data_IF_076486631792
#
_entry.id   IF_076486631792
#
_cell.length_a   1.000
_cell.length_b   1.000
_cell.length_c   1.000
_cell.angle_alpha   90.00
_cell.angle_beta   90.00
_cell.angle_gamma   90.00
#
_symmetry.space_group_name_H-M   'P 1'
#
loop_
_entity.id
_entity.type
_entity.pdbx_description
1 polymer ?
#
# COMPACT_ATOMS: atom_id res chain seq x y z
N UNK A 1 -0.01 -9.32 2.91
CA UNK A 1 1.34 -9.43 3.97
C UNK A 1 0.89 -8.81 5.25
N UNK A 2 1.17 -9.41 6.32
CA UNK A 2 0.19 -9.22 7.64
C UNK A 2 1.62 -8.03 8.63
N UNK A 3 1.34 -7.50 9.28
CA UNK A 3 2.45 -6.57 9.91
C UNK A 3 3.34 -7.42 10.96
N UNK A 4 2.84 -8.62 11.46
CA UNK A 4 3.70 -9.68 11.76
C UNK A 4 4.80 -10.39 11.26
N UNK A 5 4.56 -10.06 9.66
CA UNK A 5 5.40 -10.99 8.92
C UNK A 5 6.26 -9.78 8.67
N UNK A 6 6.13 -8.59 8.53
CA UNK A 6 6.84 -7.84 8.41
C UNK A 6 7.93 -7.68 9.84
N UNK A 7 7.63 -7.18 10.94
CA UNK A 7 8.54 -7.53 12.06
C UNK A 7 9.38 -8.75 12.54
N UNK A 8 8.70 -10.09 12.04
CA UNK A 8 9.36 -11.61 12.00
C UNK A 8 10.80 -11.22 10.91
N UNK A 9 10.20 -10.63 9.90
CA UNK A 9 11.03 -10.57 9.06
C UNK A 9 12.25 -9.77 9.04
N UNK A 10 12.04 -8.35 10.14
CA UNK A 10 13.58 -7.32 10.21
C UNK A 10 14.13 -7.56 11.25
N UNK A 11 12.99 -8.28 12.53
CA UNK A 11 14.02 -8.67 13.46
C UNK A 11 14.58 -10.00 12.97
N UNK A 12 14.73 -10.77 12.16
CA UNK A 12 15.65 -12.41 11.74
C UNK A 12 16.62 -11.84 10.83
N UNK A 13 16.13 -10.71 10.03
CA UNK A 13 17.75 -10.07 9.47
C UNK A 13 18.42 -9.39 9.97
N UNK A 14 17.96 -8.67 11.07
CA UNK A 14 19.41 -8.35 12.10
C UNK A 14 19.87 -9.19 12.52
N UNK A 15 19.09 -10.21 13.40
CA UNK A 15 19.65 -11.37 14.07
C UNK A 15 21.02 -12.33 13.47
N UNK A 16 20.45 -12.38 12.19
CA UNK A 16 21.20 -13.51 11.27
C UNK A 16 22.30 -12.64 10.69
N UNK A 17 22.16 -11.21 11.11
CA UNK A 17 23.10 -10.36 10.55
C UNK A 17 24.58 -9.60 11.42
N UNK A 18 23.96 -9.77 12.48
CA UNK A 18 24.80 -8.85 13.83
C UNK A 18 24.74 -10.22 15.02
N UNK A 19 24.09 -11.19 14.76
CA UNK A 19 24.20 -12.19 16.26
C UNK A 19 23.74 -11.52 17.42
N UNK A 20 22.89 -10.87 17.55
CA UNK A 20 23.02 -9.90 18.64
C UNK A 20 21.31 -10.00 19.04
N UNK A 21 20.66 -10.33 20.44
CA UNK A 21 19.57 -9.70 20.46
C UNK A 21 18.38 -8.93 20.01
N UNK A 22 17.50 -9.10 19.53
CA UNK A 22 16.32 -8.01 19.23
C UNK A 22 14.80 -8.20 20.10
N UNK A 23 14.54 -6.90 20.34
CA UNK A 23 13.44 -7.12 21.03
C UNK A 23 12.50 -6.12 20.56
N UNK A 24 11.04 -6.32 20.52
CA UNK A 24 10.22 -6.05 20.27
C UNK A 24 9.13 -5.46 20.83
N UNK A 25 8.80 -5.93 22.30
CA UNK A 25 8.08 -5.68 23.16
C UNK A 25 8.18 -5.00 24.19
N UNK A 26 9.63 -5.76 25.15
CA UNK A 26 9.74 -5.20 26.37
C UNK A 26 11.60 -5.07 26.17
N UNK A 27 11.90 -4.01 26.23
CA UNK A 27 13.95 -3.61 26.18
C UNK A 27 14.29 -3.81 27.54
N UNK A 28 13.72 -3.96 28.86
CA UNK A 28 14.24 -4.09 29.94
C UNK A 28 14.82 -5.56 29.95
N UNK A 29 13.82 -6.36 29.33
CA UNK A 29 14.55 -8.14 29.46
C UNK A 29 15.06 -8.31 28.66
N UNK A 30 16.34 -7.61 27.44
CA UNK A 30 17.33 -7.53 26.75
C UNK A 30 19.06 -7.59 26.86
N UNK A 31 19.05 -8.52 26.38
CA UNK A 31 20.56 -8.89 27.25
C UNK A 31 21.89 -7.84 26.15
N UNK A 32 22.28 -6.78 27.04
CA UNK A 32 23.09 -6.13 26.00
C UNK A 32 24.54 -6.68 25.44
N UNK A 33 25.11 -5.59 24.55
CA UNK A 33 24.74 -4.96 23.48
C UNK A 33 23.63 -5.85 22.95
N UNK A 34 22.35 -4.78 22.45
CA UNK A 34 20.96 -5.40 21.55
C UNK A 34 20.52 -4.54 20.80
N UNK A 35 19.16 -4.98 20.06
CA UNK A 35 18.88 -4.02 18.92
C UNK A 35 17.14 -4.00 19.89
N UNK A 36 16.27 -3.27 19.35
CA UNK A 36 14.87 -2.72 19.64
C UNK A 36 14.35 -1.98 18.49
N UNK A 37 13.58 -3.07 18.50
CA UNK A 37 12.80 -2.55 16.93
C UNK A 37 11.17 -1.47 17.52
N UNK A 38 10.82 -0.84 17.28
CA UNK A 38 10.07 0.45 17.77
C UNK A 38 8.79 0.58 16.37
N UNK A 39 7.60 0.55 16.70
CA UNK A 39 7.26 0.86 15.64
C UNK A 39 6.29 2.31 15.83
N UNK A 40 6.46 3.51 14.99
CA UNK A 40 6.86 4.90 15.10
C UNK A 40 5.28 5.07 14.83
N UNK A 41 4.44 4.54 13.42
CA UNK A 41 3.60 4.90 13.31
C UNK A 41 2.90 3.83 11.92
N UNK A 42 1.68 3.59 11.90
CA UNK A 42 1.28 2.84 11.59
C UNK A 42 0.00 2.81 10.80
N UNK A 43 0.15 2.99 9.44
CA UNK A 43 -1.39 3.31 8.89
C UNK A 43 -2.02 2.19 7.95
N UNK A 44 -3.05 2.72 8.04
CA UNK A 44 -3.42 1.43 6.87
C UNK A 44 -5.00 2.42 6.24
N UNK A 45 -4.45 2.61 4.94
CA UNK A 45 -5.23 3.47 4.33
C UNK A 45 -5.80 2.74 3.21
N UNK A 46 -7.15 2.69 2.94
CA UNK A 46 -7.90 1.82 1.69
C UNK A 46 -8.11 3.04 0.89
N UNK A 47 -7.50 3.06 -0.25
CA UNK A 47 -8.07 3.80 -1.69
C UNK A 47 -9.02 3.30 -2.63
N UNK A 48 -9.79 4.64 -3.00
CA UNK A 48 -11.17 3.77 -3.86
C UNK A 48 -11.16 3.34 -4.52
N UNK A 49 -9.22 2.85 -5.48
CA UNK A 49 -8.92 1.78 -6.91
C UNK A 49 -8.35 0.38 -6.00
N UNK A 50 -8.89 0.20 -5.21
CA UNK A 50 -7.96 -1.10 -4.89
C UNK A 50 -6.90 -1.09 -4.02
N UNK A 51 -6.27 -0.05 -4.00
CA UNK A 51 -4.59 0.43 -3.05
C UNK A 51 -5.09 0.35 -1.76
N UNK A 52 -4.54 -0.72 -1.06
CA UNK A 52 -4.37 -0.66 0.02
C UNK A 52 -3.29 -0.06 0.28
N UNK A 53 -2.49 0.92 1.14
CA UNK A 53 -1.52 1.99 1.08
C UNK A 53 -1.29 1.19 2.81
N UNK A 54 -0.38 0.86 3.04
CA UNK A 54 0.03 0.60 4.62
C UNK A 54 1.50 1.22 4.23
N UNK A 55 1.31 1.97 5.23
CA UNK A 55 2.61 3.33 5.55
C UNK A 55 2.81 2.54 7.10
N UNK A 56 4.25 2.42 7.25
CA UNK A 56 4.31 2.06 8.36
C UNK A 56 6.37 2.70 8.69
N UNK A 57 6.17 3.43 10.06
CA UNK A 57 7.48 4.02 10.14
C UNK A 57 8.11 3.55 11.49
N UNK A 58 9.08 2.69 11.11
CA UNK A 58 10.17 1.99 12.27
C UNK A 58 11.33 2.80 13.02
N UNK A 59 11.28 2.73 14.28
CA UNK A 59 12.75 3.13 15.05
C UNK A 59 13.47 1.92 15.26
N UNK A 60 14.62 1.11 14.62
CA UNK A 60 15.47 0.08 15.44
C UNK A 60 16.98 1.00 15.92
N UNK A 61 16.57 0.91 17.19
CA UNK A 61 17.19 1.15 18.85
C UNK A 61 18.44 0.09 18.57
N UNK A 62 19.64 1.18 18.82
CA UNK A 62 20.88 -0.29 19.09
C UNK A 62 21.43 0.32 20.79
N UNK A 63 20.71 -0.46 21.34
CA UNK A 63 21.38 -0.54 22.75
C UNK A 63 23.13 -1.30 23.25
N UNK A 64 23.76 -0.33 23.59
CA UNK A 64 25.52 -0.69 23.43
C UNK A 64 25.41 -1.09 24.76
N UNK A 65 26.96 -2.19 24.56
CA UNK A 65 27.06 -2.78 25.83
C UNK A 65 27.40 -2.32 27.05
N UNK A 66 27.90 -0.69 27.00
CA UNK A 66 28.53 -0.08 28.39
C UNK A 66 27.20 1.43 27.81
N UNK A 67 26.95 2.38 29.03
CA UNK A 67 26.19 2.92 28.90
C UNK A 67 27.11 4.52 29.07
N UNK A 68 28.14 4.34 29.15
CA UNK A 68 29.85 5.34 29.19
C UNK A 68 30.80 5.07 27.57
N UNK A 69 31.13 5.99 27.10
CA UNK A 69 32.10 5.57 25.92
C UNK A 69 32.09 5.55 24.88
N UNK A 70 30.39 5.10 24.54
CA UNK A 70 30.03 3.99 23.34
C UNK A 70 29.70 4.26 21.80
N UNK A 71 30.55 5.76 22.07
CA UNK A 71 29.87 6.54 20.43
C UNK A 71 30.62 5.70 19.49
N UNK A 72 31.32 5.08 19.65
CA UNK A 72 32.29 4.57 18.24
C UNK A 72 31.27 3.14 18.39
N UNK A 73 31.11 2.60 19.25
CA UNK A 73 30.48 1.56 19.16
C UNK A 73 28.59 1.82 18.43
N UNK A 74 28.19 2.32 18.73
CA UNK A 74 26.75 2.98 18.17
C UNK A 74 26.58 3.28 16.78
N UNK A 75 28.17 3.73 16.44
CA UNK A 75 28.37 4.54 15.05
C UNK A 75 28.80 3.62 14.33
N UNK A 76 29.02 2.75 14.81
CA UNK A 76 29.69 1.25 14.05
C UNK A 76 28.22 0.14 13.66
N UNK A 77 27.41 -0.09 14.78
CA UNK A 77 26.30 -0.55 14.94
C UNK A 77 25.66 -0.09 14.00
N UNK A 78 25.23 1.66 13.93
CA UNK A 78 24.51 1.99 13.01
C UNK A 78 24.90 1.73 11.50
N UNK A 79 25.67 2.42 10.81
CA UNK A 79 26.89 1.82 9.41
C UNK A 79 26.14 0.38 9.73
N UNK A 80 26.96 -0.98 10.25
CA UNK A 80 26.10 -2.08 10.08
C UNK A 80 24.75 -2.34 10.07
N UNK A 81 24.06 -1.95 10.77
CA UNK A 81 22.47 -1.89 10.25
C UNK A 81 22.13 -0.84 8.90
N UNK A 82 22.72 -0.24 8.58
CA UNK A 82 22.42 0.15 7.26
C UNK A 82 22.64 -0.24 5.93
N UNK A 83 24.12 -0.87 6.42
CA UNK A 83 24.75 -1.25 4.98
C UNK A 83 24.14 -3.06 4.77
N UNK A 84 23.42 -3.28 6.04
CA UNK A 84 22.48 -5.14 5.94
C UNK A 84 21.65 -4.84 5.37
N UNK A 85 20.92 -3.35 5.10
CA UNK A 85 19.60 -3.21 3.71
C UNK A 85 19.99 -3.24 2.67
N UNK A 86 21.26 -2.86 1.94
CA UNK A 86 22.17 -2.70 0.89
C UNK A 86 22.01 -3.72 0.05
N UNK A 87 21.28 -2.94 -1.36
CA UNK A 87 21.16 -4.68 -2.68
C UNK A 87 21.01 -3.52 -3.64
N UNK A 88 22.04 -3.47 -4.24
CA UNK A 88 22.85 -2.98 -5.30
C UNK A 88 22.10 -1.48 -5.40
N UNK A 89 22.62 -0.36 -4.49
CA UNK A 89 22.28 1.17 -4.62
C UNK A 89 20.99 1.08 -3.91
N UNK A 90 20.48 0.61 -3.14
CA UNK A 90 18.87 0.64 -2.89
C UNK A 90 18.90 -0.09 -1.58
N UNK A 91 18.26 0.36 -0.55
CA UNK A 91 17.81 -0.13 1.06
C UNK A 91 16.71 -1.02 0.77
N UNK A 92 16.91 -2.66 0.77
CA UNK A 92 15.57 -3.46 0.37
C UNK A 92 15.58 -4.40 1.75
N UNK A 93 14.15 -4.58 2.67
CA UNK A 93 14.12 -5.66 2.86
C UNK A 93 13.04 -6.76 2.53
N UNK A 94 13.88 -7.83 2.53
CA UNK A 94 12.36 -8.92 1.49
C UNK A 94 12.14 -10.18 2.76
N UNK A 95 10.56 -9.24 2.58
CA UNK A 95 9.67 -10.39 3.36
C UNK A 95 8.99 -11.23 2.75
N UNK A 96 8.90 -12.87 2.92
CA UNK A 96 8.40 -13.70 2.00
C UNK A 96 8.82 -13.53 0.81
N UNK A 97 7.62 -13.24 -0.14
CA UNK A 97 8.07 -13.22 -2.06
C UNK A 97 7.83 -11.73 -2.27
N UNK A 98 8.42 -10.83 -1.17
CA UNK A 98 8.22 -9.25 -1.48
C UNK A 98 9.67 -8.64 -0.98
N UNK A 99 10.00 -7.94 -2.37
CA UNK A 99 11.02 -7.22 -1.93
C UNK A 99 10.83 -5.58 -1.45
N UNK A 100 10.97 -5.10 -0.09
CA UNK A 100 10.07 -3.81 0.50
C UNK A 100 11.57 -2.57 0.48
N UNK A 101 11.23 -1.63 -0.22
CA UNK A 101 12.41 -0.44 -0.46
C UNK A 101 12.10 0.09 0.35
N UNK A 102 13.23 0.41 1.65
CA UNK A 102 13.24 1.76 2.65
C UNK A 102 13.16 3.00 1.86
N UNK A 103 12.70 3.81 2.95
CA UNK A 103 12.85 5.11 2.55
C UNK A 103 13.00 6.04 3.44
N UNK A 104 13.07 7.24 3.31
CA UNK A 104 13.53 8.21 4.23
C UNK A 104 14.46 8.08 5.58
N UNK A 105 15.41 7.32 5.32
CA UNK A 105 15.80 6.75 6.15
C UNK A 105 17.50 7.61 6.34
N UNK A 106 17.27 7.54 8.39
CA UNK A 106 18.15 8.49 8.82
C UNK A 106 18.58 7.36 10.28
N UNK A 107 19.92 8.30 10.54
CA UNK A 107 20.42 7.68 11.66
C UNK A 107 20.62 8.95 12.56
N UNK A 108 20.65 8.87 13.95
CA UNK A 108 20.71 9.69 14.98
C UNK A 108 21.08 8.67 15.98
N UNK A 109 21.86 9.60 17.20
CA UNK A 109 22.49 9.54 18.52
C UNK A 109 21.49 9.98 19.66
N UNK A 110 21.08 9.94 20.58
CA UNK A 110 20.07 10.07 21.68
C UNK A 110 20.61 9.39 22.71
N UNK A 111 21.45 10.37 23.94
CA UNK A 111 21.57 9.41 25.18
C UNK A 111 22.36 8.13 25.38
N UNK A 112 23.04 8.45 24.54
CA UNK A 112 23.92 6.95 24.11
C UNK A 112 23.55 6.37 23.19
N UNK A 113 22.40 6.06 22.70
CA UNK A 113 21.47 4.75 22.07
C UNK A 113 21.62 5.14 20.93
N UNK A 114 21.91 4.45 20.15
CA UNK A 114 21.95 4.71 18.29
C UNK A 114 20.42 4.42 17.98
N UNK A 115 19.88 5.38 16.59
CA UNK A 115 18.76 5.19 16.35
C UNK A 115 18.77 5.52 14.66
N UNK A 116 18.09 3.83 14.04
CA UNK A 116 17.80 4.19 12.48
C UNK A 116 16.79 3.88 11.99
N UNK A 117 16.11 4.97 12.03
CA UNK A 117 15.07 5.13 11.34
C UNK A 117 14.59 5.39 9.64
N UNK A 118 13.20 4.52 9.40
CA UNK A 118 12.40 4.26 8.12
C UNK A 118 11.43 4.17 7.92
N UNK A 119 11.22 4.44 6.77
CA UNK A 119 9.85 4.88 6.23
C UNK A 119 9.30 3.51 5.14
N UNK A 120 8.57 2.75 5.04
CA UNK A 120 7.93 1.41 4.39
C UNK A 120 6.34 2.40 3.63
N UNK A 121 6.15 1.80 2.26
CA UNK A 121 5.20 2.33 1.82
C UNK A 121 4.65 1.16 0.99
N UNK A 122 3.93 0.63 1.49
CA UNK A 122 3.46 -0.55 0.75
C UNK A 122 2.29 -0.44 -0.01
N UNK A 123 1.94 -0.63 -1.50
CA UNK A 123 0.66 -0.86 -2.31
C UNK A 123 0.53 -1.91 -2.43
N UNK A 124 -0.80 -2.54 -1.96
CA UNK A 124 -1.39 -3.82 -2.13
C UNK A 124 -2.42 -3.46 -2.78
N UNK A 125 -2.23 -3.94 -4.35
CA UNK A 125 -3.48 -3.96 -4.93
C UNK A 125 -4.30 -5.09 -4.64
N UNK A 126 -5.79 -4.91 -3.95
CA UNK A 126 -6.75 -5.78 -3.31
C UNK A 126 -7.93 -5.98 -4.57
N UNK A 127 -7.48 -7.16 -5.10
CA UNK A 127 -8.44 -7.64 -6.94
C UNK A 127 -7.50 -7.97 -8.07
N UNK A 128 -8.41 -9.04 -8.70
CA UNK A 128 -7.95 -9.40 -10.11
C UNK A 128 -7.19 -8.20 -11.09
N UNK A 129 -6.24 -8.07 -11.65
CA UNK A 129 -5.99 -6.89 -12.75
C UNK A 129 -6.86 -7.09 -13.57
N UNK A 130 -7.47 -6.63 -13.46
CA UNK A 130 -8.56 -6.05 -14.49
C UNK A 130 -8.17 -5.08 -15.86
N UNK A 131 -6.56 -4.99 -15.79
CA UNK A 131 -6.16 -4.85 -17.49
C UNK A 131 -6.12 -5.58 -18.68
N UNK A 132 -6.89 -6.67 -17.93
CA UNK A 132 -7.55 -7.70 -18.85
C UNK A 132 -8.74 -7.87 -18.45
N UNK A 133 -9.66 -7.30 -17.98
CA UNK A 133 -11.03 -6.96 -18.45
C UNK A 133 -11.43 -6.40 -19.65
N UNK A 134 -11.67 -7.14 -20.63
CA UNK A 134 -12.56 -6.91 -21.92
C UNK A 134 -14.00 -6.24 -21.11
N UNK A 135 -14.19 -5.29 -21.01
CA UNK A 135 -15.51 -4.93 -20.22
C UNK A 135 -16.37 -5.12 -21.50
N UNK A 136 -16.76 -6.33 -22.81
CA UNK A 136 -17.71 -6.29 -22.87
C UNK A 136 -19.16 -6.73 -22.16
N UNK A 137 -19.77 -6.47 -23.31
CA UNK A 137 -21.39 -6.21 -22.46
C UNK A 137 -21.79 -8.02 -21.65
N UNK A 138 -20.91 -9.31 -22.39
CA UNK A 138 -20.80 -10.38 -21.89
C UNK A 138 -20.52 -10.29 -20.18
N UNK A 139 -18.71 -9.74 -20.12
CA UNK A 139 -18.01 -8.88 -18.63
C UNK A 139 -19.55 -8.58 -18.00
N UNK A 140 -20.04 -7.50 -18.09
CA UNK A 140 -20.92 -7.07 -17.59
C UNK A 140 -21.92 -7.71 -16.99
N UNK A 141 -22.62 -8.66 -17.65
CA UNK A 141 -23.43 -9.55 -17.51
C UNK A 141 -23.04 -10.25 -16.68
N UNK A 142 -21.18 -11.16 -16.57
CA UNK A 142 -21.20 -11.88 -15.28
C UNK A 142 -20.76 -11.47 -14.16
N UNK A 143 -20.98 -10.36 -13.90
CA UNK A 143 -20.52 -9.33 -13.00
C UNK A 143 -21.90 -8.99 -12.12
N UNK A 144 -22.60 -8.53 -12.86
CA UNK A 144 -24.27 -8.15 -12.43
C UNK A 144 -24.92 -10.03 -12.10
N UNK A 145 -24.72 -11.07 -12.80
CA UNK A 145 -24.98 -12.38 -12.72
C UNK A 145 -26.65 -12.07 -13.31
N UNK A 146 -26.54 -11.06 -14.22
CA UNK A 146 -27.85 -11.36 -15.09
C UNK A 146 -28.12 -11.97 -16.17
N UNK A 147 -28.93 -12.49 -16.00
CA UNK A 147 -29.69 -13.66 -17.10
C UNK A 147 -30.92 -13.51 -17.77
N UNK A 148 -31.31 -12.12 -17.42
CA UNK A 148 -32.32 -11.28 -18.15
C UNK A 148 -31.89 -10.71 -19.49
N UNK A 149 -33.12 -10.50 -20.02
CA UNK A 149 -32.91 -9.80 -21.46
C UNK A 149 -33.14 -8.55 -21.49
N UNK A 150 -32.25 -7.71 -20.38
CA UNK A 150 -32.15 -6.49 -20.09
C UNK A 150 -31.48 -5.69 -21.26
N UNK A 151 -32.50 -4.18 -21.91
CA UNK A 151 -31.69 -3.77 -22.78
C UNK A 151 -30.46 -3.04 -22.58
N UNK A 152 -29.51 -2.39 -23.14
CA UNK A 152 -28.11 -2.21 -23.03
C UNK A 152 -28.28 -0.64 -21.98
N UNK A 153 -29.38 -0.39 -22.24
CA UNK A 153 -30.07 1.06 -21.27
C UNK A 153 -30.09 0.86 -19.89
N UNK A 154 -31.39 -0.20 -19.51
CA UNK A 154 -31.41 -0.68 -18.91
C UNK A 154 -30.15 -0.96 -17.36
N UNK A 155 -29.07 -1.94 -18.54
CA UNK A 155 -28.23 -2.28 -17.67
C UNK A 155 -27.08 -1.34 -17.03
N UNK A 156 -26.94 -0.54 -17.72
CA UNK A 156 -26.30 1.06 -17.55
C UNK A 156 -26.67 1.45 -16.31
N UNK A 157 -28.19 2.03 -16.13
CA UNK A 157 -28.82 2.64 -15.27
C UNK A 157 -28.62 1.64 -13.94
N UNK A 158 -28.98 0.64 -13.62
CA UNK A 158 -28.61 -0.48 -12.86
C UNK A 158 -26.94 -0.52 -12.01
N UNK A 159 -26.40 0.18 -12.84
CA UNK A 159 -24.48 0.41 -12.46
C UNK A 159 -24.44 0.94 -11.28
N UNK A 160 -24.18 0.44 -10.45
CA UNK A 160 -23.19 1.25 -8.94
C UNK A 160 -21.87 1.90 -9.41
N UNK A 161 -21.90 3.26 -9.66
CA UNK A 161 -20.80 4.12 -10.00
C UNK A 161 -20.67 4.74 -8.98
N UNK A 162 -18.95 5.25 -8.93
CA UNK A 162 -18.77 6.37 -7.57
C UNK A 162 -17.42 7.33 -7.82
N UNK A 163 -17.87 8.34 -7.39
CA UNK A 163 -16.85 9.18 -7.57
C UNK A 163 -15.26 9.01 -6.86
N UNK A 164 -14.34 9.86 -6.86
CA UNK A 164 -13.01 9.76 -6.06
C UNK A 164 -13.16 9.81 -4.93
N UNK A 165 -14.31 10.17 -4.22
CA UNK A 165 -14.52 10.51 -2.64
C UNK A 165 -15.30 9.81 -2.08
N UNK A 166 -15.77 8.30 -3.36
CA UNK A 166 -16.87 7.43 -2.58
C UNK A 166 -17.83 7.54 -2.96
N UNK A 167 -18.58 8.99 -3.05
CA UNK A 167 -19.83 9.16 -3.40
C UNK A 167 -20.65 8.53 -4.38
N UNK A 168 -21.94 7.73 -4.19
CA UNK A 168 -22.58 7.42 -5.53
C UNK A 168 -23.22 7.92 -6.50
N UNK A 169 -22.47 7.98 -8.26
CA UNK A 169 -22.71 9.00 -8.97
C UNK A 169 -23.59 7.79 -10.29
N UNK A 170 -24.46 8.61 -10.71
CA UNK A 170 -25.16 7.87 -12.19
C UNK A 170 -24.34 8.52 -13.32
N UNK A 171 -24.52 7.83 -14.78
CA UNK A 171 -24.41 8.30 -15.93
C UNK A 171 -24.81 9.22 -16.09
N UNK A 172 -26.39 8.96 -15.77
CA UNK A 172 -27.53 9.81 -16.39
C UNK A 172 -28.18 11.34 -15.86
N UNK A 173 -28.18 12.24 -16.14
CA UNK A 173 -28.51 13.11 -15.56
C UNK A 173 -30.25 13.20 -15.24
N UNK A 174 -30.80 14.38 -14.87
CA UNK A 174 -32.13 14.19 -14.46
C UNK A 174 -33.21 14.23 -15.64
N UNK A 175 -32.89 14.14 -16.63
CA UNK A 175 -33.71 13.78 -17.66
C UNK A 175 -33.41 12.72 -18.47
N UNK A 176 -32.80 11.23 -17.73
CA UNK A 176 -32.19 10.24 -18.07
C UNK A 176 -31.34 10.82 -19.64
N UNK A 177 -30.90 11.40 -19.85
CA UNK A 177 -29.81 11.49 -20.68
C UNK A 177 -28.12 11.72 -20.48
N UNK A 178 -27.57 10.63 -21.47
CA UNK A 178 -26.19 10.56 -20.68
C UNK A 178 -25.42 11.64 -20.21
N UNK A 179 -24.30 11.72 -19.73
CA UNK A 179 -24.05 12.89 -18.64
C UNK A 179 -22.69 13.17 -19.84
N UNK A 180 -22.59 14.57 -20.30
CA UNK A 180 -21.75 15.14 -21.26
C UNK A 180 -19.85 14.34 -21.01
N UNK A 181 -19.29 14.48 -21.95
CA UNK A 181 -18.17 13.78 -22.31
C UNK A 181 -17.05 14.67 -21.09
N UNK A 182 -17.70 16.15 -20.99
CA UNK A 182 -16.75 16.72 -19.96
C UNK A 182 -17.18 16.60 -18.90
N UNK A 183 -18.10 16.47 -18.22
CA UNK A 183 -18.64 16.13 -17.29
C UNK A 183 -17.97 14.58 -16.64
N UNK A 184 -17.96 13.60 -17.61
CA UNK A 184 -17.42 12.19 -17.64
C UNK A 184 -16.32 12.04 -17.01
N UNK A 185 -15.09 13.36 -18.06
CA UNK A 185 -13.81 13.68 -17.65
C UNK A 185 -13.38 13.75 -16.10
N UNK A 186 -14.26 14.84 -15.80
CA UNK A 186 -13.99 15.11 -14.66
C UNK A 186 -14.37 14.08 -13.00
N UNK A 187 -15.25 13.50 -13.39
CA UNK A 187 -16.40 12.80 -12.19
C UNK A 187 -15.04 11.45 -11.68
N UNK A 188 -14.10 11.40 -13.22
CA UNK A 188 -13.63 9.54 -12.74
C UNK A 188 -13.75 8.60 -12.15
N UNK A 189 -15.05 8.14 -12.66
CA UNK A 189 -16.21 6.88 -12.15
C UNK A 189 -15.35 6.14 -12.09
N UNK A 190 -16.25 5.07 -10.95
CA UNK A 190 -15.16 3.83 -10.89
C UNK A 190 -16.68 2.97 -10.52
N UNK A 191 -16.60 1.81 -10.58
CA UNK A 191 -18.14 0.86 -9.95
C UNK A 191 -17.87 0.71 -8.36
N UNK A 192 -18.69 0.17 -7.88
CA UNK A 192 -18.90 -0.78 -6.42
C UNK A 192 -17.67 -1.73 -5.92
N UNK A 193 -16.73 -1.44 -7.16
CA UNK A 193 -15.79 -2.13 -6.75
C UNK A 193 -14.24 -1.37 -7.46
N UNK A 194 -14.53 0.51 -6.94
CA UNK A 194 -13.07 0.57 -7.82
C UNK A 194 -12.49 0.49 -8.58
N UNK A 195 -13.24 0.23 -10.15
CA UNK A 195 -12.84 0.31 -11.34
C UNK A 195 -12.71 0.51 -11.91
N UNK A 196 -12.23 1.81 -13.20
CA UNK A 196 -12.22 2.33 -13.38
C UNK A 196 -12.97 2.47 -14.98
N UNK A 197 -14.16 3.23 -14.60
CA UNK A 197 -15.59 3.04 -15.86
C UNK A 197 -14.58 3.66 -17.25
N UNK A 198 -14.68 3.34 -18.24
CA UNK A 198 -13.72 3.40 -19.44
C UNK A 198 -14.83 4.48 -20.71
N UNK A 199 -14.04 5.81 -21.00
CA UNK A 199 -14.39 6.84 -21.57
C UNK A 199 -14.78 6.48 -23.05
N UNK A 200 -14.29 5.66 -23.55
CA UNK A 200 -14.53 5.18 -24.66
C UNK A 200 -15.90 3.83 -24.81
N UNK A 201 -16.38 3.63 -23.76
CA UNK A 201 -17.79 2.67 -23.85
C UNK A 201 -18.57 3.83 -24.12
N UNK A 202 -18.51 4.44 -22.71
CA UNK A 202 -19.22 6.10 -22.75
C UNK A 202 -19.45 6.61 -24.39
N UNK A 203 -18.22 6.63 -24.91
CA UNK A 203 -18.42 7.22 -26.43
C UNK A 203 -19.14 6.67 -27.89
N UNK A 204 -18.78 5.11 -27.29
CA UNK A 204 -19.52 4.24 -27.98
C UNK A 204 -21.10 4.27 -27.99
N UNK A 205 -21.36 4.43 -26.07
CA UNK A 205 -22.55 4.06 -25.84
C UNK A 205 -23.39 5.09 -26.82
N UNK A 206 -23.14 6.46 -26.51
CA UNK A 206 -23.70 7.77 -27.06
C UNK A 206 -24.00 7.82 -28.66
N UNK A 207 -23.14 7.21 -29.50
CA UNK A 207 -23.26 6.81 -30.96
C UNK A 207 -24.07 5.93 -31.07
N UNK A 208 -24.82 5.19 -30.01
CA UNK A 208 -26.00 4.02 -30.54
C UNK A 208 -27.03 4.32 -29.97
N UNK A 209 -27.02 5.44 -29.12
CA UNK A 209 -28.30 5.85 -27.93
C UNK A 209 -28.69 7.08 -28.84
N UNK A 210 -27.90 7.46 -29.88
CA UNK A 210 -28.38 8.55 -30.62
C UNK A 210 -29.10 8.12 -32.15
N UNK A 211 -29.40 6.52 -32.29
CA UNK A 211 -30.16 6.33 -33.27
C UNK A 211 -31.53 5.74 -32.99
#
# INVERSE_FOLDING_TARGET
MEFMDFIKALSKKIYDFTDKEVGIDNINALTRPCYYIQVIDYKNEFFANYKKRIFISVDIMYIPENDENNTMEVYKALDELDNMFETKGNKILKVKDRCLTLKNEHTKMVDGLGHYIFDLDLFDVYGTDLRTFDNSIETIKEILKDDTELTEYELLKNLDLFDEKGNRVSLFDENNDLISDEVFKKLSLFDKNGVPFNYKIMRNLKMKLKK
#
